data_IF_283038174839
#
_entry.id   IF_283038174839
#
_cell.length_a   1.000
_cell.length_b   1.000
_cell.length_c   1.000
_cell.angle_alpha   90.00
_cell.angle_beta   90.00
_cell.angle_gamma   90.00
#
_symmetry.space_group_name_H-M   'P 1'
#
loop_
_entity.id
_entity.type
_entity.pdbx_description
1 polymer ?
#
# COMPACT_ATOMS: atom_id res chain seq x y z
N UNK A 1 -53.92 -16.78 35.18
CA UNK A 1 -53.99 -16.81 33.57
C UNK A 1 -52.60 -16.59 33.22
N UNK A 2 -51.21 -17.06 33.47
CA UNK A 2 -50.41 -16.60 33.54
C UNK A 2 -49.68 -16.67 31.79
N UNK A 3 -49.34 -15.24 30.91
CA UNK A 3 -49.33 -15.43 29.90
C UNK A 3 -47.61 -15.21 30.02
N UNK A 4 -46.72 -16.61 29.95
CA UNK A 4 -45.35 -16.92 29.31
C UNK A 4 -45.12 -16.49 27.99
N UNK A 5 -44.28 -15.13 27.73
CA UNK A 5 -44.02 -14.55 26.72
C UNK A 5 -42.57 -15.29 26.63
N UNK A 6 -42.39 -16.47 26.05
CA UNK A 6 -40.59 -16.49 25.87
C UNK A 6 -40.01 -16.08 24.05
N UNK A 7 -39.45 -15.29 24.48
CA UNK A 7 -39.18 -14.62 23.08
C UNK A 7 -37.41 -15.04 23.18
N UNK A 8 -37.43 -15.97 22.27
CA UNK A 8 -36.29 -17.10 21.53
C UNK A 8 -35.83 -15.82 20.34
N UNK A 9 -34.44 -15.17 21.08
CA UNK A 9 -33.95 -14.54 20.20
C UNK A 9 -32.75 -15.16 19.78
N UNK A 10 -32.87 -15.27 18.31
CA UNK A 10 -32.23 -15.97 17.07
C UNK A 10 -31.07 -15.25 17.09
N UNK A 11 -29.99 -15.24 17.71
CA UNK A 11 -28.78 -14.94 17.27
C UNK A 11 -28.14 -15.92 16.17
N UNK A 12 -28.63 -15.31 14.96
CA UNK A 12 -27.83 -15.56 13.97
C UNK A 12 -26.04 -14.90 14.24
N UNK A 13 -25.02 -15.91 14.00
CA UNK A 13 -23.84 -15.68 14.29
C UNK A 13 -23.61 -15.53 12.35
N UNK A 14 -23.23 -14.72 12.62
CA UNK A 14 -22.54 -14.29 11.15
C UNK A 14 -21.16 -14.63 11.04
N UNK A 15 -20.95 -15.69 11.03
CA UNK A 15 -19.12 -15.71 10.78
C UNK A 15 -18.95 -15.24 9.66
N UNK A 16 -18.81 -13.87 9.61
CA UNK A 16 -17.88 -12.79 8.54
C UNK A 16 -16.53 -13.90 8.59
N UNK A 17 -16.12 -14.48 7.04
CA UNK A 17 -15.26 -15.31 6.88
C UNK A 17 -14.07 -14.44 6.81
N UNK A 18 -13.05 -13.81 7.73
CA UNK A 18 -11.78 -12.53 7.62
C UNK A 18 -10.93 -13.54 6.85
N UNK A 19 -10.93 -12.41 5.58
CA UNK A 19 -10.07 -12.84 4.58
C UNK A 19 -8.55 -12.76 5.48
N UNK A 20 -7.51 -13.59 5.25
CA UNK A 20 -6.35 -13.16 6.11
C UNK A 20 -5.78 -12.53 5.06
N UNK A 21 -5.51 -10.79 5.50
CA UNK A 21 -4.22 -9.82 4.95
C UNK A 21 -2.88 -10.34 5.24
N UNK A 22 -2.39 -10.51 4.20
CA UNK A 22 -0.60 -11.06 3.97
C UNK A 22 -0.17 -9.91 3.77
N UNK A 23 1.10 -9.27 4.15
CA UNK A 23 2.00 -8.21 3.90
C UNK A 23 2.47 -8.84 2.52
N UNK A 24 2.94 -7.44 1.55
CA UNK A 24 3.76 -7.76 0.47
C UNK A 24 5.50 -7.83 0.61
N UNK A 25 5.89 -8.89 0.83
CA UNK A 25 7.32 -9.23 1.02
C UNK A 25 7.86 -8.92 -0.28
N UNK A 26 7.44 -7.68 -1.70
CA UNK A 26 8.16 -7.70 -2.60
C UNK A 26 9.11 -6.94 -2.89
N UNK A 27 10.12 -6.68 -2.81
CA UNK A 27 11.23 -5.12 -2.40
C UNK A 27 11.46 -4.88 -3.73
N UNK A 28 12.48 -6.53 -4.35
CA UNK A 28 12.73 -6.01 -6.01
C UNK A 28 11.51 -5.97 -6.79
N UNK A 29 10.33 -6.23 -6.77
CA UNK A 29 9.21 -6.04 -7.27
C UNK A 29 9.11 -4.57 -7.53
N UNK A 30 8.87 -3.69 -6.08
CA UNK A 30 8.47 -2.61 -6.04
C UNK A 30 9.72 -2.06 -6.76
N UNK A 31 11.06 -2.00 -6.58
CA UNK A 31 12.42 -1.05 -7.10
C UNK A 31 12.44 -1.23 -8.49
N UNK A 32 11.92 -2.88 -8.99
CA UNK A 32 11.50 -2.46 -10.71
C UNK A 32 10.76 -2.25 -11.15
N UNK A 33 9.85 -1.95 -10.36
CA UNK A 33 7.97 -0.81 -10.69
C UNK A 33 9.02 0.75 -11.13
N UNK A 34 9.51 0.84 -9.59
CA UNK A 34 9.82 2.53 -9.67
C UNK A 34 10.83 2.75 -10.42
N UNK A 35 11.99 2.00 -11.22
CA UNK A 35 12.55 2.28 -12.13
C UNK A 35 12.52 2.50 -13.70
N UNK A 36 11.06 1.90 -13.69
CA UNK A 36 10.65 2.54 -14.93
C UNK A 36 10.19 3.92 -15.28
N UNK A 37 9.70 4.44 -13.99
CA UNK A 37 9.77 6.00 -14.08
C UNK A 37 10.55 6.67 -13.59
N UNK A 38 11.48 6.31 -12.82
CA UNK A 38 12.22 7.30 -11.96
C UNK A 38 13.45 6.91 -11.64
N UNK A 39 14.55 7.06 -12.10
CA UNK A 39 16.10 6.38 -11.59
C UNK A 39 16.51 7.37 -10.61
N UNK A 40 18.01 7.24 -10.21
CA UNK A 40 18.61 7.41 -8.90
C UNK A 40 18.06 7.53 -7.59
N UNK A 41 16.72 6.98 -7.17
CA UNK A 41 15.98 6.58 -6.36
C UNK A 41 17.13 6.10 -4.95
N UNK A 42 16.79 6.47 -3.57
CA UNK A 42 17.20 5.35 -2.68
C UNK A 42 16.49 4.54 -1.44
N UNK A 43 16.33 2.81 -1.97
CA UNK A 43 15.29 2.13 -0.97
C UNK A 43 15.80 3.10 0.32
N UNK A 44 14.57 2.70 1.21
CA UNK A 44 14.22 2.62 2.59
C UNK A 44 13.69 1.86 2.91
N UNK A 45 14.07 0.91 3.93
CA UNK A 45 13.44 -0.23 4.61
C UNK A 45 12.18 0.63 5.53
N UNK A 46 12.78 1.90 6.53
CA UNK A 46 11.83 2.74 7.43
C UNK A 46 10.75 3.05 6.33
N UNK A 47 11.34 3.80 5.26
CA UNK A 47 9.71 4.05 3.85
C UNK A 47 8.69 3.08 4.29
N UNK A 48 9.51 1.75 3.84
CA UNK A 48 8.64 0.50 3.11
C UNK A 48 7.62 0.07 3.93
N UNK A 49 8.23 0.08 5.87
CA UNK A 49 7.67 -0.02 7.02
C UNK A 49 6.48 0.66 7.30
N UNK A 50 6.69 2.03 6.93
CA UNK A 50 5.53 3.25 6.99
C UNK A 50 4.67 3.17 6.33
N UNK A 51 4.99 2.30 4.53
CA UNK A 51 3.97 2.10 3.64
C UNK A 51 3.13 1.55 4.22
N UNK A 52 3.49 0.16 4.67
CA UNK A 52 2.46 -0.70 4.91
C UNK A 52 1.52 0.03 6.28
N UNK A 53 1.86 0.29 7.53
CA UNK A 53 1.10 1.24 8.29
C UNK A 53 0.29 2.49 7.77
N UNK A 54 0.74 3.08 6.66
CA UNK A 54 0.05 4.26 6.15
C UNK A 54 -1.38 3.63 5.19
N UNK A 55 -0.79 2.43 4.81
CA UNK A 55 -2.24 1.54 4.58
C UNK A 55 -2.88 1.00 5.93
N UNK A 56 -2.57 0.42 6.92
CA UNK A 56 -3.60 -0.36 7.71
C UNK A 56 -3.76 0.66 9.11
N UNK A 57 -3.48 2.09 8.92
CA UNK A 57 -3.64 2.64 10.14
C UNK A 57 -4.63 4.29 9.19
N UNK A 58 -5.47 4.08 8.38
CA UNK A 58 -5.96 6.11 7.88
C UNK A 58 -5.53 6.62 8.98
N UNK A 59 -6.08 6.50 10.21
CA UNK A 59 -6.21 7.62 11.28
C UNK A 59 -5.02 8.29 11.54
N UNK A 60 -3.63 7.67 11.07
CA UNK A 60 -2.38 7.78 11.22
C UNK A 60 -1.66 7.99 10.00
N UNK A 61 -2.00 8.60 8.91
CA UNK A 61 -1.51 8.72 7.85
C UNK A 61 -0.92 10.38 7.93
N UNK A 62 -1.73 11.66 8.23
CA UNK A 62 -1.09 12.22 8.25
C UNK A 62 0.03 12.51 8.74
N UNK A 63 0.60 11.36 10.03
CA UNK A 63 1.70 11.38 10.79
C UNK A 63 2.93 11.09 10.07
N UNK A 64 2.49 9.98 9.32
CA UNK A 64 3.65 9.75 8.23
C UNK A 64 3.68 10.88 7.56
N UNK A 65 5.28 11.45 6.94
CA UNK A 65 6.05 12.64 5.88
C UNK A 65 6.40 11.82 5.25
N UNK A 66 5.92 12.61 3.78
CA UNK A 66 6.02 11.86 2.55
C UNK A 66 5.70 13.35 2.42
N UNK A 67 6.61 13.26 0.70
CA UNK A 67 6.88 14.40 -0.30
C UNK A 67 5.94 13.99 -1.49
N UNK A 68 6.11 12.90 -1.76
CA UNK A 68 5.31 12.52 -2.60
C UNK A 68 4.25 11.06 -2.34
N UNK A 69 3.27 10.54 -2.51
CA UNK A 69 2.12 9.46 -2.04
C UNK A 69 1.91 8.79 -3.67
N UNK A 70 2.38 7.69 -4.17
CA UNK A 70 1.98 6.71 -4.88
C UNK A 70 1.05 5.37 -4.27
N UNK A 71 0.07 5.33 -4.83
CA UNK A 71 -0.81 4.07 -3.65
C UNK A 71 -2.04 3.80 -4.70
N UNK A 72 -2.49 2.79 -4.56
CA UNK A 72 -3.83 2.23 -5.70
C UNK A 72 -4.45 1.30 -4.64
N UNK A 73 -5.43 0.29 -5.06
CA UNK A 73 -6.09 -0.62 -4.41
C UNK A 73 -7.28 -1.53 -5.17
N UNK A 74 -7.35 -2.40 -5.23
CA UNK A 74 -8.37 -3.42 -6.22
C UNK A 74 -8.49 -4.44 -6.09
N UNK A 75 -9.01 -4.96 -6.65
CA UNK A 75 -10.04 -6.70 -7.00
C UNK A 75 -9.39 -7.24 -7.67
N UNK A 76 -8.25 -8.18 -7.58
CA UNK A 76 -7.75 -8.74 -9.10
C UNK A 76 -8.39 -9.88 -8.79
N UNK A 77 -9.28 -10.05 -10.29
CA UNK A 77 -10.11 -11.03 -10.75
C UNK A 77 -9.13 -11.99 -11.31
N UNK A 78 -9.56 -13.49 -10.91
CA UNK A 78 -8.69 -15.05 -11.14
C UNK A 78 -7.41 -14.59 -11.13
N UNK A 79 -7.28 -13.80 -9.27
CA UNK A 79 -5.96 -13.71 -8.82
C UNK A 79 -4.96 -14.90 -8.75
N UNK A 80 -5.92 -16.51 -8.53
CA UNK A 80 -4.89 -17.98 -8.44
C UNK A 80 -3.91 -18.17 -9.53
N UNK A 81 -4.43 -17.24 -10.95
CA UNK A 81 -3.73 -17.37 -12.28
C UNK A 81 -2.57 -16.00 -12.15
N UNK A 82 -2.46 -15.76 -11.34
CA UNK A 82 -1.38 -14.49 -11.29
C UNK A 82 -0.47 -14.58 -10.26
N UNK A 83 0.71 -14.31 -10.89
CA UNK A 83 1.83 -14.04 -9.74
C UNK A 83 2.04 -13.37 -9.00
N UNK A 84 2.39 -12.64 -7.76
CA UNK A 84 2.42 -11.49 -6.84
C UNK A 84 2.83 -10.38 -7.09
N UNK A 85 3.74 -10.15 -8.29
CA UNK A 85 4.20 -8.96 -9.02
C UNK A 85 3.35 -8.28 -9.96
N UNK A 86 2.42 -9.45 -10.32
CA UNK A 86 1.66 -8.86 -11.69
C UNK A 86 0.50 -8.36 -10.98
N UNK A 87 -0.02 -9.06 -9.78
CA UNK A 87 -1.55 -8.26 -8.74
C UNK A 87 -1.22 -6.77 -8.50
N UNK A 88 0.41 -6.97 -7.71
CA UNK A 88 1.03 -5.32 -7.47
C UNK A 88 0.96 -4.11 -8.64
N UNK A 89 1.09 -4.90 -10.20
CA UNK A 89 1.30 -4.08 -11.77
C UNK A 89 0.07 -3.48 -11.62
N UNK A 90 -1.19 -4.46 -12.04
CA UNK A 90 -2.72 -4.43 -11.71
C UNK A 90 -3.41 -3.03 -10.73
N UNK A 91 -2.58 -2.87 -9.63
CA UNK A 91 -3.18 -1.85 -8.64
C UNK A 91 -2.51 -0.72 -8.87
N UNK A 92 -0.61 -0.60 -9.10
CA UNK A 92 -0.11 0.88 -9.15
C UNK A 92 0.49 1.45 -10.63
N UNK A 93 0.19 0.34 -11.83
CA UNK A 93 0.63 1.03 -12.91
C UNK A 93 -0.12 2.04 -12.84
N UNK A 94 -1.58 1.90 -13.06
CA UNK A 94 -2.48 2.87 -13.32
C UNK A 94 -1.81 4.58 -12.48
N UNK A 95 -1.57 4.88 -11.31
CA UNK A 95 -1.34 5.48 -10.34
C UNK A 95 0.30 5.59 -10.77
N UNK A 96 1.48 5.05 -11.11
CA UNK A 96 2.31 5.43 -11.32
C UNK A 96 2.40 6.46 -12.65
N UNK A 97 1.54 5.98 -13.86
CA UNK A 97 1.38 6.55 -15.00
C UNK A 97 0.53 8.19 -14.70
N UNK A 98 -0.56 7.91 -13.95
CA UNK A 98 -1.16 9.25 -13.06
C UNK A 98 0.07 10.38 -12.82
N UNK A 99 1.38 9.81 -11.85
CA UNK A 99 1.75 10.75 -11.36
C UNK A 99 3.49 10.74 -12.14
N UNK A 100 3.77 10.24 -13.03
CA UNK A 100 4.83 9.90 -13.84
C UNK A 100 5.64 11.40 -14.08
N UNK A 101 5.39 12.78 -13.95
CA UNK A 101 5.59 13.90 -14.47
C UNK A 101 5.94 14.31 -13.04
N UNK A 102 5.69 13.81 -11.76
CA UNK A 102 6.24 14.42 -10.12
C UNK A 102 7.16 13.29 -9.81
N UNK A 103 6.92 12.03 -10.71
CA UNK A 103 7.93 11.07 -10.07
C UNK A 103 9.29 11.43 -10.38
N UNK A 104 9.75 11.58 -12.22
CA UNK A 104 10.17 12.25 -13.40
C UNK A 104 11.13 13.19 -12.38
N UNK A 105 10.33 14.43 -12.01
CA UNK A 105 11.01 15.21 -11.20
C UNK A 105 11.53 15.36 -10.03
N UNK A 106 11.72 13.99 -9.09
CA UNK A 106 12.49 13.82 -7.80
C UNK A 106 14.04 13.83 -7.90
N UNK A 107 14.69 14.60 -7.52
CA UNK A 107 15.48 14.30 -7.08
C UNK A 107 16.16 13.52 -6.74
N UNK A 108 17.57 13.52 -7.82
CA UNK A 108 18.41 12.10 -7.29
C UNK A 108 18.73 11.71 -5.89
N UNK A 109 19.08 10.78 -5.19
CA UNK A 109 18.97 10.28 -3.86
C UNK A 109 17.80 10.60 -3.09
N UNK A 110 16.87 10.81 -3.79
CA UNK A 110 15.26 10.62 -3.07
C UNK A 110 15.01 9.44 -2.10
N UNK A 111 14.78 9.44 -0.80
CA UNK A 111 14.71 8.29 -0.06
C UNK A 111 12.98 7.55 -0.76
N UNK A 112 12.94 6.69 -0.76
CA UNK A 112 11.45 5.56 -0.80
C UNK A 112 11.19 4.57 -0.51
N UNK A 113 10.31 4.02 -0.17
CA UNK A 113 9.88 2.21 0.51
C UNK A 113 8.52 2.35 0.00
N UNK A 114 8.35 0.97 -0.37
CA UNK A 114 6.92 0.74 -0.50
C UNK A 114 6.70 -0.28 -0.19
N UNK A 115 5.08 -0.79 0.09
CA UNK A 115 4.72 -1.89 0.88
C UNK A 115 3.21 -1.55 0.15
N UNK A 116 2.87 -3.08 0.79
CA UNK A 116 0.89 -3.39 0.83
C UNK A 116 0.69 -4.57 1.30
N UNK A 117 -0.61 -5.15 0.65
CA UNK A 117 -0.90 -6.29 2.01
C UNK A 117 -1.95 -6.34 0.63
N UNK A 118 -2.54 -7.91 1.08
CA UNK A 118 -3.13 -8.47 0.16
C UNK A 118 -4.37 -9.12 0.74
N UNK A 119 -5.17 -9.21 0.92
CA UNK A 119 -6.63 -9.60 1.53
C UNK A 119 -7.07 -11.17 0.48
N UNK A 120 -6.49 -12.19 0.87
CA UNK A 120 -7.09 -13.35 0.47
C UNK A 120 -8.65 -13.49 0.79
N UNK A 121 -9.68 -13.90 0.19
CA UNK A 121 -11.07 -14.29 0.10
C UNK A 121 -10.40 -15.77 -0.24
N UNK A 122 -12.00 -16.59 0.64
CA UNK A 122 -12.25 -17.92 -0.04
C UNK A 122 -13.08 -18.22 -1.44
N UNK A 123 -12.28 -16.60 -2.55
CA UNK A 123 -12.80 -16.56 -3.90
C UNK A 123 -11.37 -17.00 -4.71
N UNK A 124 -11.75 -17.10 -5.43
CA UNK A 124 -10.64 -17.29 -6.76
C UNK A 124 -9.87 -15.19 -6.81
N UNK A 125 -10.56 -14.20 -6.15
CA UNK A 125 -10.03 -13.43 -6.76
C UNK A 125 -9.22 -12.85 -5.50
N UNK A 126 -8.60 -11.82 -5.32
CA UNK A 126 -7.61 -11.29 -4.53
C UNK A 126 -7.94 -9.64 -4.06
N UNK A 127 -8.14 -9.05 -2.73
CA UNK A 127 -7.84 -7.86 -2.70
C UNK A 127 -6.75 -7.24 -2.48
N UNK A 128 -6.05 -6.51 -3.30
CA UNK A 128 -4.56 -6.35 -3.64
C UNK A 128 -4.28 -4.77 -2.83
N UNK A 129 -3.84 -3.82 -2.00
CA UNK A 129 -3.53 -2.74 -1.40
C UNK A 129 -1.69 -2.57 -1.38
N UNK A 130 -1.43 -1.69 -2.12
CA UNK A 130 0.14 -0.88 -2.00
C UNK A 130 0.07 0.58 -1.97
N UNK A 131 1.42 0.91 -1.59
CA UNK A 131 1.59 1.99 -1.96
C UNK A 131 2.93 2.30 -1.65
N UNK A 132 3.49 3.47 -2.21
CA UNK A 132 4.88 3.92 -2.33
C UNK A 132 5.04 5.18 -1.91
N UNK A 133 5.91 5.96 -0.66
CA UNK A 133 5.96 6.50 0.05
C UNK A 133 7.69 7.59 -0.25
N UNK A 134 7.58 8.39 -0.88
CA UNK A 134 9.13 9.32 -1.00
C UNK A 134 8.64 10.26 -0.39
N UNK A 135 10.90 10.64 0.03
CA UNK A 135 11.03 11.53 1.14
C UNK A 135 12.05 12.34 -0.03
N UNK A 136 11.83 13.40 0.00
CA UNK A 136 13.15 14.43 -0.07
C UNK A 136 14.41 14.39 0.77
N UNK A 137 15.44 13.96 0.36
CA UNK A 137 16.58 14.63 1.63
C UNK A 137 16.48 15.91 1.50
N UNK A 138 15.85 16.65 2.48
CA UNK A 138 16.54 17.86 2.56
C UNK A 138 17.58 18.61 2.85
N UNK A 139 18.33 18.53 1.68
CA UNK A 139 20.25 18.43 2.08
C UNK A 139 19.88 20.58 2.70
N UNK A 140 20.19 20.84 3.95
CA UNK A 140 20.25 22.12 5.10
C UNK A 140 21.48 22.42 3.75
N UNK A 141 20.91 23.73 3.24
CA UNK A 141 22.32 24.63 2.70
C UNK A 141 22.72 25.10 3.51
N UNK A 142 23.53 24.82 4.75
CA UNK A 142 24.56 25.74 5.71
C UNK A 142 25.40 26.62 4.74
N UNK A 143 24.39 27.88 4.30
CA UNK A 143 24.87 29.04 3.97
C UNK A 143 26.53 29.44 5.06
N UNK A 144 27.46 28.91 4.55
CA UNK A 144 28.35 30.02 5.38
C UNK A 144 28.49 31.84 4.58
N UNK A 145 28.28 32.37 6.12
CA UNK A 145 28.70 33.67 5.55
C UNK A 145 29.78 34.14 5.14
N UNK A 146 30.27 34.39 4.04
CA UNK A 146 31.61 35.23 3.57
C UNK A 146 31.67 36.25 4.48
#
# INVERSE_FOLDING_TARGET
>A
MFSLFTLLTLFIAISSVEGSETPLQEKDTFITLNSMYTNDLVWSDELAEKALEWLRSPEQRNKIKADLIVGGRGLVVNANDKLVWQKILDVLEIHFDEKEAELERLPAGTLYGCNGYMSTRSTKDDYVSAVCLYRLERVMVVSFPQ
#
